data_IF_548782261378
#
_entry.id   IF_548782261378
#
_cell.length_a   1.000
_cell.length_b   1.000
_cell.length_c   1.000
_cell.angle_alpha   90.00
_cell.angle_beta   90.00
_cell.angle_gamma   90.00
#
_symmetry.space_group_name_H-M   'P 1'
#
loop_
_entity.id
_entity.type
_entity.pdbx_description
1 polymer ?
#
# COMPACT_ATOMS: atom_id res chain seq x y z
N UNK A 1 30.65 -30.35 26.84
CA UNK A 1 29.66 -30.83 25.37
C UNK A 1 29.46 -31.94 24.66
N UNK A 2 28.63 -32.20 24.25
CA UNK A 2 28.83 -33.38 23.17
C UNK A 2 29.56 -32.39 21.81
N UNK A 3 30.28 -33.78 21.22
CA UNK A 3 30.88 -32.79 19.75
C UNK A 3 29.93 -32.40 18.82
N UNK A 4 30.12 -31.51 18.32
CA UNK A 4 28.81 -30.68 17.25
C UNK A 4 28.33 -31.22 16.12
N UNK A 5 27.51 -31.28 15.59
CA UNK A 5 27.51 -31.71 13.96
C UNK A 5 28.63 -31.94 13.05
N UNK A 6 28.98 -32.35 11.86
CA UNK A 6 30.17 -32.27 11.35
C UNK A 6 29.43 -31.29 10.28
N UNK A 7 30.03 -30.48 10.12
CA UNK A 7 29.21 -28.93 8.92
C UNK A 7 30.18 -29.00 7.52
N UNK A 8 31.00 -30.33 7.52
CA UNK A 8 32.12 -29.77 6.28
C UNK A 8 31.16 -29.93 5.05
N UNK A 9 30.28 -30.26 4.76
CA UNK A 9 29.22 -30.56 3.54
C UNK A 9 28.37 -29.28 3.45
N UNK A 10 28.16 -28.25 4.55
CA UNK A 10 27.60 -27.06 4.21
C UNK A 10 28.30 -26.11 3.12
N UNK A 11 27.92 -25.64 2.08
CA UNK A 11 28.72 -24.62 0.87
C UNK A 11 29.27 -23.78 1.41
N UNK A 12 28.80 -22.92 2.41
CA UNK A 12 29.07 -21.68 3.15
C UNK A 12 30.60 -22.37 3.62
N UNK A 13 31.27 -23.32 4.02
CA UNK A 13 32.20 -23.68 4.48
C UNK A 13 33.21 -24.20 3.66
N UNK A 14 32.49 -24.75 2.58
CA UNK A 14 33.36 -25.01 0.87
C UNK A 14 34.91 -23.96 1.01
N UNK A 15 35.91 -24.41 0.50
CA UNK A 15 36.87 -23.58 -0.25
C UNK A 15 36.57 -22.90 -1.26
N UNK A 16 36.55 -21.62 -1.27
CA UNK A 16 36.21 -20.80 -3.10
C UNK A 16 37.94 -21.19 -3.76
N UNK A 17 37.84 -21.89 -4.98
CA UNK A 17 38.68 -22.21 -6.32
C UNK A 17 39.42 -20.89 -6.39
N UNK A 18 38.45 -19.99 -6.39
CA UNK A 18 39.36 -18.36 -7.05
C UNK A 18 39.84 -17.89 -6.21
N UNK A 19 39.78 -18.51 -5.30
CA UNK A 19 40.58 -17.31 -3.94
C UNK A 19 41.38 -18.15 -3.63
N UNK A 20 41.78 -19.01 -3.68
CA UNK A 20 43.04 -20.40 -2.90
C UNK A 20 44.14 -19.25 -2.66
N UNK A 21 44.46 -18.76 -3.24
CA UNK A 21 46.03 -17.42 -3.22
C UNK A 21 45.59 -16.45 -2.54
N UNK A 22 44.49 -15.94 -1.40
CA UNK A 22 44.23 -14.65 -0.99
C UNK A 22 45.35 -14.75 -0.32
N UNK A 23 45.91 -14.51 0.08
CA UNK A 23 46.91 -14.64 1.47
C UNK A 23 48.32 -14.26 0.95
N UNK A 24 48.25 -14.64 -0.47
CA UNK A 24 49.71 -13.84 -1.54
C UNK A 24 49.24 -12.66 -2.02
N UNK A 25 48.27 -12.51 -2.77
CA UNK A 25 47.69 -11.12 -3.09
C UNK A 25 48.09 -9.96 -2.15
N UNK A 26 47.90 -8.50 -2.78
CA UNK A 26 48.64 -7.53 -2.34
C UNK A 26 46.72 -6.93 -1.91
N UNK A 27 47.04 -5.73 -1.16
CA UNK A 27 45.50 -5.11 -0.69
C UNK A 27 44.65 -4.65 -1.92
N UNK A 28 45.62 -4.59 -3.00
CA UNK A 28 44.81 -3.89 -4.15
C UNK A 28 44.18 -5.62 -4.66
N UNK A 29 44.87 -6.14 -4.99
CA UNK A 29 43.95 -7.51 -5.19
C UNK A 29 43.46 -8.34 -5.07
N UNK A 30 43.22 -8.24 -3.31
CA UNK A 30 42.15 -8.58 -2.33
C UNK A 30 40.99 -7.99 -2.27
N UNK A 31 41.27 -6.67 -2.59
CA UNK A 31 40.02 -5.85 -2.86
C UNK A 31 39.03 -6.26 -3.96
N UNK A 32 40.02 -6.19 -5.11
CA UNK A 32 39.56 -6.36 -6.44
C UNK A 32 39.17 -7.59 -6.44
N UNK A 33 39.82 -8.75 -6.16
CA UNK A 33 39.25 -10.17 -5.96
C UNK A 33 37.45 -10.28 -5.14
N UNK A 34 37.42 -9.85 -3.91
CA UNK A 34 36.21 -9.84 -2.99
C UNK A 34 35.46 -9.07 -4.02
N UNK A 35 35.50 -7.93 -4.83
CA UNK A 35 34.55 -7.35 -5.76
C UNK A 35 34.00 -8.05 -6.94
N UNK A 36 34.91 -8.87 -7.28
CA UNK A 36 34.90 -10.07 -8.37
C UNK A 36 33.65 -11.13 -7.89
N UNK A 37 34.19 -11.36 -6.85
CA UNK A 37 33.36 -12.58 -6.07
C UNK A 37 31.80 -12.11 -5.86
N UNK A 38 31.90 -10.72 -5.36
CA UNK A 38 30.02 -10.49 -5.25
C UNK A 38 29.35 -10.30 -6.37
N UNK A 39 29.89 -10.69 -7.45
CA UNK A 39 28.83 -10.62 -8.83
C UNK A 39 27.84 -11.69 -8.68
N UNK A 40 28.25 -13.02 -7.97
CA UNK A 40 27.54 -13.69 -7.38
C UNK A 40 26.20 -13.63 -6.62
N UNK A 41 26.12 -12.02 -5.77
CA UNK A 41 25.29 -12.08 -4.75
C UNK A 41 23.97 -11.21 -5.24
N UNK A 42 24.45 -10.69 -6.66
CA UNK A 42 23.49 -10.09 -7.88
C UNK A 42 22.47 -11.23 -8.01
N UNK A 43 22.99 -12.44 -9.03
CA UNK A 43 22.68 -13.58 -9.29
C UNK A 43 21.53 -14.47 -8.06
N UNK A 44 22.57 -14.42 -7.20
CA UNK A 44 21.36 -15.46 -5.95
C UNK A 44 20.02 -14.62 -5.80
N UNK A 45 20.69 -13.68 -5.86
CA UNK A 45 18.99 -12.60 -5.42
C UNK A 45 18.42 -12.34 -6.18
N UNK A 46 18.62 -12.19 -8.19
CA UNK A 46 17.78 -12.46 -8.95
C UNK A 46 16.97 -13.72 -9.22
N UNK A 47 17.84 -14.44 -8.93
CA UNK A 47 16.88 -15.77 -8.61
C UNK A 47 16.08 -16.12 -7.75
N UNK A 48 16.41 -15.56 -6.58
CA UNK A 48 15.37 -15.41 -5.59
C UNK A 48 13.99 -14.66 -5.42
N UNK A 49 14.22 -13.83 -6.33
CA UNK A 49 13.05 -12.54 -6.85
C UNK A 49 11.03 -13.14 -6.78
N UNK A 50 11.59 -14.57 -7.03
CA UNK A 50 9.94 -15.29 -7.57
C UNK A 50 9.41 -15.74 -5.87
N UNK A 51 10.25 -16.51 -5.21
CA UNK A 51 10.27 -16.69 -3.61
C UNK A 51 10.00 -15.44 -3.26
N UNK A 52 10.49 -14.51 -3.22
CA UNK A 52 10.57 -12.96 -2.53
C UNK A 52 9.19 -12.08 -2.73
N UNK A 53 8.80 -12.33 -3.84
CA UNK A 53 7.88 -11.72 -4.08
C UNK A 53 6.12 -12.40 -4.00
N UNK A 54 6.35 -13.51 -3.69
CA UNK A 54 5.37 -15.23 -3.21
C UNK A 54 5.26 -14.32 -1.73
N UNK A 55 5.96 -14.39 -0.82
CA UNK A 55 6.23 -13.88 0.44
C UNK A 55 5.61 -12.95 0.45
N UNK A 56 6.23 -11.45 0.11
CA UNK A 56 5.26 -10.54 -0.08
C UNK A 56 3.75 -10.56 -0.37
N UNK A 57 3.82 -10.75 -1.70
CA UNK A 57 2.14 -11.05 -1.56
C UNK A 57 1.18 -11.86 -0.49
N UNK A 58 1.66 -12.35 0.75
CA UNK A 58 1.13 -13.45 1.27
C UNK A 58 1.16 -12.61 2.82
N UNK A 59 1.86 -11.45 2.90
CA UNK A 59 2.09 -10.65 4.08
C UNK A 59 1.27 -9.01 3.59
N UNK A 60 0.83 -8.80 2.41
CA UNK A 60 0.12 -7.79 2.10
C UNK A 60 -1.33 -7.61 2.70
N UNK A 61 -2.05 -8.63 2.58
CA UNK A 61 -3.50 -8.61 3.07
C UNK A 61 -3.46 -8.65 4.92
N UNK A 62 -2.38 -9.56 5.45
CA UNK A 62 -1.91 -9.47 7.00
C UNK A 62 -2.16 -8.45 7.67
N UNK A 63 -1.03 -7.29 6.84
CA UNK A 63 -0.32 -6.32 7.19
C UNK A 63 -1.50 -5.05 7.19
N UNK A 64 -2.69 -5.81 6.33
CA UNK A 64 -3.76 -4.40 6.27
C UNK A 64 -4.56 -4.40 7.62
N UNK A 65 -4.34 -5.84 7.98
CA UNK A 65 -5.63 -6.03 9.15
C UNK A 65 -4.37 -5.98 10.36
N UNK A 66 -3.83 -4.87 10.59
CA UNK A 66 -2.67 -5.17 11.55
C UNK A 66 -1.19 -5.65 12.10
N UNK A 67 -0.97 -6.83 11.35
CA UNK A 67 -0.13 -7.96 11.05
C UNK A 67 1.00 -6.85 11.13
N UNK A 68 2.11 -7.80 11.58
CA UNK A 68 3.84 -7.09 11.55
C UNK A 68 4.52 -8.79 11.01
N UNK A 69 6.12 -8.21 11.08
CA UNK A 69 6.97 -8.70 10.17
C UNK A 69 8.01 -8.41 11.21
N UNK A 70 8.59 -10.22 11.79
CA UNK A 70 9.98 -10.10 12.67
C UNK A 70 11.04 -10.94 12.29
N UNK A 71 11.96 -10.63 12.12
CA UNK A 71 12.85 -10.94 11.85
C UNK A 71 14.06 -12.24 12.92
N UNK A 72 14.46 -13.00 12.92
CA UNK A 72 14.93 -13.71 13.97
C UNK A 72 16.09 -14.38 13.19
N UNK A 73 17.60 -13.74 13.93
CA UNK A 73 18.75 -14.24 13.21
C UNK A 73 20.00 -14.41 14.31
N UNK A 74 21.34 -14.60 14.18
CA UNK A 74 22.66 -14.85 14.90
C UNK A 74 23.57 -14.13 14.15
N UNK A 75 24.15 -13.66 15.22
CA UNK A 75 25.26 -13.03 14.64
C UNK A 75 25.05 -11.98 13.31
N UNK A 76 25.58 -12.08 12.20
CA UNK A 76 25.65 -11.11 11.22
C UNK A 76 23.93 -11.17 10.87
N UNK A 77 23.30 -12.43 10.53
CA UNK A 77 22.13 -12.57 10.01
C UNK A 77 20.80 -11.35 11.23
N UNK A 78 21.16 -11.95 12.26
CA UNK A 78 20.55 -10.72 13.00
C UNK A 78 20.43 -9.03 13.02
N UNK A 79 21.85 -8.90 13.18
CA UNK A 79 22.01 -7.45 13.12
C UNK A 79 21.67 -7.04 11.17
N UNK A 80 21.59 -7.58 10.58
CA UNK A 80 20.36 -7.24 9.17
C UNK A 80 19.26 -7.19 9.06
N UNK A 81 18.96 -8.15 9.89
CA UNK A 81 17.09 -7.83 10.73
C UNK A 81 16.83 -6.67 11.08
N UNK A 82 17.85 -6.32 12.09
CA UNK A 82 17.56 -5.20 12.60
C UNK A 82 17.90 -4.20 12.44
N UNK A 83 19.39 -3.77 11.32
CA UNK A 83 19.21 -2.86 10.56
C UNK A 83 17.83 -2.46 9.33
N UNK A 84 17.50 -3.88 8.54
CA UNK A 84 16.29 -3.35 7.93
C UNK A 84 15.08 -3.24 8.33
N UNK A 85 14.62 -3.46 9.78
CA UNK A 85 13.68 -3.07 10.44
C UNK A 85 13.92 -1.75 11.01
N UNK A 86 15.22 -1.13 11.48
CA UNK A 86 15.43 0.22 12.20
C UNK A 86 15.34 1.28 10.85
N UNK A 87 15.51 0.91 9.85
CA UNK A 87 15.14 1.84 8.54
C UNK A 87 13.64 1.79 8.07
N UNK A 88 12.52 1.07 7.95
CA UNK A 88 11.42 1.30 8.02
C UNK A 88 10.80 2.41 8.38
N UNK A 89 10.81 2.82 10.01
CA UNK A 89 10.38 4.05 10.36
C UNK A 89 10.72 5.37 9.05
N UNK A 90 11.71 5.49 9.23
CA UNK A 90 11.66 7.05 8.55
C UNK A 90 11.85 6.91 6.71
N UNK A 91 11.62 5.57 6.57
CA UNK A 91 11.61 5.40 5.12
C UNK A 91 10.21 5.44 4.63
N UNK A 92 9.04 5.01 5.53
CA UNK A 92 8.09 4.32 4.88
C UNK A 92 6.90 4.96 6.17
N UNK A 93 7.67 5.69 7.41
CA UNK A 93 6.41 6.16 7.45
C UNK A 93 5.67 4.87 9.02
N UNK A 94 6.07 4.07 9.03
CA UNK A 94 5.71 3.00 9.86
C UNK A 94 5.99 2.96 11.00
N UNK A 95 4.94 2.28 12.07
CA UNK A 95 5.09 2.46 13.43
C UNK A 95 6.34 1.27 13.70
N UNK A 96 7.36 1.77 14.24
CA UNK A 96 8.64 0.88 14.95
C UNK A 96 8.15 -0.70 14.98
N UNK A 97 6.75 -1.40 15.23
CA UNK A 97 6.12 -2.38 16.07
C UNK A 97 6.16 -3.21 14.62
N UNK A 98 5.94 -2.73 13.72
CA UNK A 98 5.34 -2.94 12.19
C UNK A 98 6.07 -4.07 11.54
N UNK A 99 7.62 -3.66 11.68
CA UNK A 99 8.97 -4.29 11.49
C UNK A 99 10.05 -4.18 12.63
N UNK A 100 10.08 -5.58 12.95
CA UNK A 100 10.98 -5.92 13.79
C UNK A 100 12.23 -6.87 14.03
N UNK A 101 13.40 -6.62 14.46
CA UNK A 101 14.68 -7.20 14.17
C UNK A 101 15.31 -7.79 15.84
N UNK A 102 14.84 -9.43 15.95
CA UNK A 102 15.33 -9.82 16.99
C UNK A 102 16.87 -10.83 16.73
N UNK A 103 17.95 -10.35 17.50
CA UNK A 103 19.12 -10.59 17.90
C UNK A 103 19.24 -11.77 18.37
N UNK A 104 19.63 -13.43 18.41
CA UNK A 104 19.82 -14.05 19.38
C UNK A 104 21.51 -13.35 20.21
N UNK A 105 21.09 -13.71 21.45
CA UNK A 105 21.51 -13.09 23.02
C UNK A 105 21.10 -11.48 23.08
N UNK A 106 19.80 -11.06 22.40
CA UNK A 106 19.41 -9.30 22.68
C UNK A 106 20.59 -8.47 22.47
N UNK A 107 20.03 -7.31 22.06
CA UNK A 107 20.43 -6.08 22.71
C UNK A 107 21.99 -6.12 21.97
N UNK A 108 22.35 -6.31 23.42
CA UNK A 108 24.17 -6.83 23.35
C UNK A 108 25.07 -7.64 22.00
N UNK A 109 24.43 -8.36 21.76
CA UNK A 109 24.46 -8.91 20.41
C UNK A 109 24.67 -8.34 19.38
N UNK A 110 24.16 -6.87 19.13
CA UNK A 110 24.02 -6.28 17.99
C UNK A 110 26.11 -5.38 18.21
N UNK A 111 26.92 -5.31 19.09
CA UNK A 111 28.08 -4.64 19.21
C UNK A 111 28.95 -5.82 19.80
N UNK A 112 28.22 -6.48 19.92
CA UNK A 112 28.88 -7.74 20.56
C UNK A 112 29.06 -9.39 20.53
N UNK A 113 29.58 -10.38 20.05
CA UNK A 113 29.55 -11.63 19.58
C UNK A 113 28.86 -11.97 20.93
N UNK A 114 27.88 -12.85 20.64
CA UNK A 114 27.49 -13.63 21.89
C UNK A 114 27.41 -15.21 22.15
N UNK A 115 28.59 -15.28 22.75
CA UNK A 115 28.81 -17.49 22.11
C UNK A 115 27.88 -17.91 22.51
N UNK A 116 27.53 -19.10 21.81
CA UNK A 116 26.50 -20.22 22.03
C UNK A 116 25.26 -19.52 22.06
N UNK A 117 25.17 -18.74 22.02
CA UNK A 117 23.30 -18.41 22.34
C UNK A 117 22.64 -18.76 20.65
N UNK A 118 23.55 -19.01 19.64
CA UNK A 118 22.86 -19.18 18.39
C UNK A 118 22.43 -20.84 17.78
N UNK A 119 23.19 -21.74 18.94
CA UNK A 119 22.76 -23.28 19.33
C UNK A 119 21.93 -23.01 20.36
N UNK A 120 20.88 -22.53 20.72
CA UNK A 120 20.01 -22.36 21.70
C UNK A 120 18.54 -22.87 20.74
N UNK A 121 17.79 -23.67 20.25
CA UNK A 121 17.00 -24.17 20.05
C UNK A 121 15.35 -23.49 20.38
N UNK A 122 15.62 -23.46 21.53
CA UNK A 122 14.40 -22.67 22.62
C UNK A 122 14.76 -21.07 22.71
N UNK A 123 15.87 -20.57 22.02
CA UNK A 123 16.44 -19.09 22.70
C UNK A 123 15.45 -18.06 22.20
N UNK A 124 14.08 -18.38 21.00
CA UNK A 124 13.58 -17.40 20.51
C UNK A 124 12.06 -17.28 21.36
N UNK A 125 11.95 -18.52 22.25
CA UNK A 125 10.44 -18.48 22.66
C UNK A 125 9.82 -17.14 23.78
N UNK A 126 10.73 -16.54 24.93
CA UNK A 126 11.00 -16.02 25.86
C UNK A 126 10.34 -14.40 24.71
N UNK A 127 11.05 -14.45 23.55
CA UNK A 127 10.90 -13.02 23.06
C UNK A 127 9.71 -13.15 21.67
N UNK A 128 9.31 -14.15 21.42
CA UNK A 128 7.98 -14.48 20.61
C UNK A 128 6.39 -14.65 21.32
N UNK A 129 6.74 -14.42 23.15
CA UNK A 129 6.22 -14.10 23.67
C UNK A 129 5.65 -12.63 24.28
N UNK A 130 7.08 -12.21 24.27
CA UNK A 130 6.96 -10.83 24.99
C UNK A 130 6.18 -9.71 23.63
N UNK A 131 6.29 -10.32 22.52
CA UNK A 131 6.08 -9.90 21.16
C UNK A 131 4.69 -10.08 20.89
N UNK A 132 4.14 -11.15 21.82
CA UNK A 132 2.96 -11.48 21.22
C UNK A 132 2.62 -12.20 20.28
N UNK A 133 3.26 -12.77 19.37
CA UNK A 133 3.17 -13.09 18.04
C UNK A 133 2.29 -14.39 17.91
N UNK A 134 1.16 -13.54 17.01
CA UNK A 134 -0.47 -14.68 16.64
C UNK A 134 -0.10 -15.08 14.88
N UNK A 135 -1.55 -15.17 14.58
CA UNK A 135 -1.70 -15.38 13.16
C UNK A 135 -1.83 -14.37 12.09
N UNK A 136 -2.08 -13.10 12.75
CA UNK A 136 -1.58 -11.95 11.19
C UNK A 136 -0.01 -11.69 11.29
N UNK A 137 0.66 -11.94 12.19
CA UNK A 137 2.62 -11.74 12.12
C UNK A 137 2.99 -12.96 11.12
N UNK A 138 4.01 -12.40 10.48
CA UNK A 138 4.77 -12.91 9.60
C UNK A 138 6.70 -13.22 10.16
N UNK A 139 6.92 -14.23 10.57
CA UNK A 139 7.94 -14.57 11.76
C UNK A 139 9.10 -15.15 10.50
N UNK A 140 10.34 -14.55 10.43
CA UNK A 140 11.37 -14.96 9.27
C UNK A 140 12.30 -15.53 9.82
N UNK A 141 13.07 -16.75 9.95
CA UNK A 141 14.29 -17.04 10.17
C UNK A 141 15.52 -17.32 9.54
N UNK A 142 16.61 -16.16 10.04
CA UNK A 142 17.77 -15.94 8.62
C UNK A 142 18.81 -16.61 9.45
N UNK A 143 19.48 -17.47 8.62
CA UNK A 143 20.79 -18.25 8.79
C UNK A 143 21.34 -18.43 7.39
N UNK A 144 22.79 -18.10 7.61
CA UNK A 144 23.25 -18.41 6.00
C UNK A 144 23.48 -19.71 5.92
N UNK A 145 24.12 -20.66 6.48
CA UNK A 145 24.48 -21.89 6.33
C UNK A 145 22.88 -22.83 6.75
N UNK A 146 21.90 -22.16 6.97
CA UNK A 146 20.77 -22.83 6.42
C UNK A 146 20.58 -23.98 8.21
N UNK A 147 21.44 -24.08 8.92
CA UNK A 147 21.42 -24.88 10.14
C UNK A 147 21.06 -24.58 11.75
N UNK A 148 21.55 -23.21 11.79
CA UNK A 148 21.46 -22.68 12.86
C UNK A 148 20.19 -22.53 13.92
N UNK A 149 20.55 -23.25 14.82
CA UNK A 149 19.06 -23.76 15.62
C UNK A 149 18.30 -23.03 16.25
N UNK A 150 18.86 -21.76 16.72
CA UNK A 150 17.96 -20.51 17.29
C UNK A 150 16.83 -19.86 15.87
N UNK A 151 17.20 -19.56 14.87
CA UNK A 151 16.19 -18.99 13.79
C UNK A 151 15.31 -20.19 13.30
N UNK A 152 15.78 -21.82 13.34
CA UNK A 152 14.88 -22.77 13.13
C UNK A 152 13.77 -23.07 14.28
N UNK A 153 14.05 -22.63 15.72
CA UNK A 153 13.48 -22.97 16.60
C UNK A 153 12.60 -21.47 16.73
N UNK A 154 12.92 -20.08 16.35
CA UNK A 154 11.91 -19.42 16.13
C UNK A 154 11.01 -19.73 15.41
N UNK A 155 11.20 -19.98 14.02
CA UNK A 155 10.23 -20.26 12.84
C UNK A 155 9.02 -21.36 13.18
N UNK A 156 9.54 -22.94 14.02
CA UNK A 156 8.53 -23.65 14.52
C UNK A 156 7.49 -23.03 15.68
N UNK A 157 8.28 -22.17 16.32
CA UNK A 157 7.96 -22.03 17.77
C UNK A 157 6.80 -21.03 17.70
N UNK A 158 6.85 -20.00 16.32
CA UNK A 158 5.91 -18.49 15.46
C UNK A 158 4.69 -19.98 14.75
N UNK A 159 4.96 -20.73 14.05
CA UNK A 159 4.22 -21.87 13.30
C UNK A 159 3.37 -22.35 14.26
N UNK A 160 3.63 -22.64 15.85
CA UNK A 160 3.28 -23.04 16.82
C UNK A 160 1.87 -22.40 17.17
N UNK A 161 2.17 -20.59 16.89
CA UNK A 161 1.17 -20.15 17.10
C UNK A 161 0.23 -18.98 15.85
N UNK A 162 0.12 -19.93 14.77
CA UNK A 162 -0.63 -19.64 13.73
C UNK A 162 0.20 -18.71 13.27
N UNK A 163 1.37 -17.86 13.20
CA UNK A 163 2.28 -16.85 12.46
C UNK A 163 2.36 -17.55 11.02
N UNK A 164 1.96 -16.83 10.13
CA UNK A 164 3.16 -17.27 8.81
C UNK A 164 4.73 -17.19 9.14
N UNK A 165 4.99 -17.96 8.30
CA UNK A 165 6.99 -18.33 8.44
C UNK A 165 7.29 -18.61 6.88
N UNK A 166 8.63 -17.60 7.41
CA UNK A 166 9.65 -17.81 6.43
C UNK A 166 11.08 -18.50 6.60
N UNK A 167 12.19 -18.82 5.95
CA UNK A 167 13.29 -18.70 6.51
C UNK A 167 14.51 -18.29 5.04
N UNK A 168 15.25 -18.15 5.58
CA UNK A 168 15.93 -17.26 4.45
C UNK A 168 17.72 -18.13 4.62
N UNK A 169 18.04 -18.76 3.58
CA UNK A 169 19.41 -19.62 3.87
C UNK A 169 20.19 -19.13 2.55
N UNK A 170 21.53 -19.56 2.77
CA UNK A 170 22.18 -18.83 1.76
C UNK A 170 22.78 -20.01 0.71
N UNK A 171 22.51 -21.19 0.91
CA UNK A 171 23.10 -22.40 0.48
C UNK A 171 21.50 -23.25 -0.07
N UNK A 172 21.86 -23.72 -1.14
CA UNK A 172 20.74 -25.24 -1.67
C UNK A 172 20.76 -25.97 -0.43
N UNK A 173 19.28 -26.05 0.22
CA UNK A 173 19.09 -27.36 1.11
C UNK A 173 17.29 -27.38 0.82
N UNK A 174 16.92 -28.40 1.77
CA UNK A 174 15.67 -28.94 2.07
C UNK A 174 15.10 -27.67 2.46
N UNK A 175 13.87 -27.67 2.43
CA UNK A 175 12.39 -26.18 3.31
C UNK A 175 12.54 -26.99 4.30
N UNK A 176 13.06 -25.83 5.26
CA UNK A 176 12.57 -26.49 6.92
C UNK A 176 11.33 -27.16 6.92
N UNK A 177 10.75 -28.19 7.69
CA UNK A 177 8.85 -28.31 7.68
C UNK A 177 7.97 -27.35 8.09
N UNK A 178 8.90 -26.40 9.07
CA UNK A 178 7.79 -25.40 9.74
C UNK A 178 8.31 -24.13 9.13
N UNK A 179 8.50 -24.21 7.34
CA UNK A 179 8.65 -22.81 6.95
C UNK A 179 7.21 -23.18 5.97
N UNK A 180 6.59 -21.91 5.48
CA UNK A 180 5.58 -22.01 4.32
C UNK A 180 6.36 -21.58 3.61
N UNK A 181 7.51 -20.15 3.33
CA UNK A 181 8.03 -19.51 2.41
C UNK A 181 9.70 -19.76 2.65
N UNK A 182 10.41 -20.43 1.82
CA UNK A 182 11.32 -20.25 1.72
C UNK A 182 12.29 -19.86 0.42
N UNK A 183 13.18 -19.22 0.81
CA UNK A 183 14.10 -17.97 0.21
C UNK A 183 15.20 -18.50 0.62
N UNK A 184 15.96 -19.51 -1.04
CA UNK A 184 17.63 -19.32 -0.93
C UNK A 184 18.67 -18.25 -1.66
N UNK A 185 19.12 -18.07 -1.48
CA UNK A 185 19.80 -16.88 -1.93
C UNK A 185 21.25 -18.03 -2.09
N UNK A 186 21.51 -18.45 -3.26
CA UNK A 186 22.65 -18.92 -3.85
C UNK A 186 24.15 -18.76 -3.57
N UNK A 187 24.94 -17.95 -3.05
CA UNK A 187 26.26 -17.20 -2.80
C UNK A 187 27.27 -17.80 -2.93
N UNK A 188 27.19 -19.24 -3.08
CA UNK A 188 28.60 -20.26 -2.94
C UNK A 188 29.40 -19.84 -2.00
N UNK A 189 30.25 -20.72 -2.30
CA UNK A 189 31.72 -20.71 -1.21
C UNK A 189 31.94 -19.17 -1.34
N UNK A 190 32.72 -18.82 0.05
CA UNK A 190 32.86 -17.20 0.60
C UNK A 190 34.64 -17.64 -0.37
N UNK A 191 34.74 -15.95 -0.26
CA UNK A 191 36.17 -15.51 -0.66
C UNK A 191 37.25 -15.72 0.61
N UNK A 192 37.34 -15.42 2.10
CA UNK A 192 37.31 -16.46 2.90
C UNK A 192 36.57 -17.49 3.46
N UNK A 193 36.84 -18.72 3.48
CA UNK A 193 36.43 -19.86 4.05
C UNK A 193 34.90 -19.81 5.19
N UNK A 194 34.11 -20.34 5.18
CA UNK A 194 33.24 -19.86 6.10
C UNK A 194 33.09 -18.38 6.63
N UNK A 195 33.62 -17.51 6.30
CA UNK A 195 33.20 -16.16 6.60
C UNK A 195 31.80 -15.34 5.73
N UNK A 196 30.86 -15.89 5.97
CA UNK A 196 29.70 -15.41 5.85
C UNK A 196 28.90 -14.39 6.42
N UNK A 197 29.53 -13.54 7.22
CA UNK A 197 29.63 -11.84 6.56
C UNK A 197 29.44 -11.55 5.24
N UNK A 198 30.25 -11.62 4.52
CA UNK A 198 30.71 -11.34 2.86
C UNK A 198 29.38 -11.22 2.34
N UNK A 199 29.55 -12.42 1.19
CA UNK A 199 28.55 -12.47 0.16
C UNK A 199 27.03 -12.85 0.52
N UNK A 200 26.78 -13.98 1.70
CA UNK A 200 25.78 -14.19 2.60
C UNK A 200 25.03 -13.34 3.31
N UNK A 201 25.73 -12.42 3.61
CA UNK A 201 25.30 -11.17 4.64
C UNK A 201 24.73 -10.28 3.47
N UNK A 202 25.33 -9.69 2.47
CA UNK A 202 25.31 -8.90 1.56
C UNK A 202 24.02 -9.10 0.18
N UNK A 203 24.22 -10.62 0.17
CA UNK A 203 22.25 -10.86 -0.54
C UNK A 203 21.65 -10.68 0.99
N UNK A 204 21.28 -11.38 1.91
CA UNK A 204 20.87 -11.00 3.14
C UNK A 204 20.19 -9.70 3.14
N UNK A 205 21.18 -8.67 3.41
CA UNK A 205 20.68 -7.36 3.07
C UNK A 205 19.37 -6.97 1.66
N UNK A 206 20.36 -7.26 0.53
CA UNK A 206 19.83 -7.00 -0.32
C UNK A 206 18.08 -7.91 -0.84
N UNK A 207 17.79 -8.96 -0.36
CA UNK A 207 16.77 -9.78 0.10
C UNK A 207 15.59 -9.23 0.92
N UNK A 208 16.44 -8.49 2.22
CA UNK A 208 15.37 -7.95 3.70
C UNK A 208 15.11 -6.55 2.71
N UNK A 209 15.68 -6.03 1.85
CA UNK A 209 15.68 -4.25 1.48
C UNK A 209 14.21 -5.16 0.13
N UNK A 210 14.49 -5.78 -0.54
CA UNK A 210 13.34 -6.25 -1.14
C UNK A 210 12.22 -6.72 -0.40
N UNK A 211 12.29 -7.18 0.54
CA UNK A 211 11.10 -7.42 1.08
C UNK A 211 10.17 -6.75 1.66
N UNK A 212 10.83 -5.75 2.27
CA UNK A 212 10.53 -4.36 3.34
C UNK A 212 9.50 -3.32 1.73
N UNK A 213 10.68 -3.10 1.01
CA UNK A 213 10.01 -1.71 0.13
C UNK A 213 9.10 -2.29 -0.33
N UNK A 214 9.24 -3.34 -1.44
CA UNK A 214 8.34 -4.37 -2.08
C UNK A 214 6.46 -4.43 -1.13
N UNK A 215 7.00 -4.74 0.24
CA UNK A 215 5.61 -4.61 0.67
C UNK A 215 5.00 -3.43 1.07
N UNK A 216 6.08 -2.29 1.42
CA UNK A 216 5.08 -0.83 1.76
C UNK A 216 5.16 -0.11 0.87
N UNK A 217 5.77 -0.64 -0.41
CA UNK A 217 5.03 0.02 -1.99
C UNK A 217 3.44 -0.80 -2.12
N UNK A 218 3.53 -2.07 -1.91
CA UNK A 218 1.93 -2.90 -2.08
C UNK A 218 1.00 -2.03 -0.80
N UNK A 219 1.46 -1.57 -0.14
CA UNK A 219 0.54 -0.76 1.42
C UNK A 219 0.76 0.62 0.75
N UNK A 220 1.10 1.14 -0.48
CA UNK A 220 0.98 2.45 -0.93
C UNK A 220 1.56 3.31 -0.13
N UNK A 221 2.79 3.22 0.08
CA UNK A 221 3.45 3.89 0.90
C UNK A 221 4.52 4.63 0.21
N UNK A 222 4.61 4.29 -1.53
CA UNK A 222 5.47 4.67 -2.37
C UNK A 222 4.45 4.95 -3.80
N UNK A 223 4.93 6.30 -4.39
CA UNK A 223 4.47 6.45 -5.71
C UNK A 223 4.90 6.50 -7.23
N UNK A 224 4.76 5.63 -7.37
CA UNK A 224 6.03 5.93 -8.83
C UNK A 224 7.40 5.41 -8.30
N UNK A 225 8.19 6.10 -7.88
CA UNK A 225 10.00 5.45 -7.49
C UNK A 225 9.93 6.59 -6.40
N UNK A 226 8.96 7.55 -5.84
CA UNK A 226 8.86 8.76 -5.03
C UNK A 226 8.22 8.38 -3.56
N UNK A 227 9.14 8.11 -2.71
CA UNK A 227 8.89 7.66 -0.96
C UNK A 227 7.75 8.88 -0.38
N UNK A 228 6.62 8.50 -0.86
CA UNK A 228 5.35 9.77 -0.27
C UNK A 228 5.19 9.55 1.14
N UNK A 229 5.46 8.38 2.30
CA UNK A 229 4.79 8.53 3.41
C UNK A 229 6.16 8.50 4.12
N UNK A 230 6.97 10.01 3.99
CA UNK A 230 8.09 10.26 5.10
C UNK A 230 7.40 11.33 6.02
N UNK A 231 8.05 11.53 7.37
CA UNK A 231 7.85 12.22 8.35
C UNK A 231 9.65 12.98 7.95
N UNK A 232 9.00 14.02 7.36
CA UNK A 232 10.00 15.50 7.60
C UNK A 232 10.57 16.02 8.64
N UNK A 233 11.20 15.25 9.55
CA UNK A 233 12.00 15.39 11.05
C UNK A 233 13.23 16.04 11.42
N UNK A 234 13.83 15.86 10.29
CA UNK A 234 15.03 16.42 9.51
C UNK A 234 15.03 17.64 8.69
N UNK A 235 16.31 18.45 8.45
CA UNK A 235 16.11 19.33 7.55
C UNK A 235 16.48 18.61 6.12
N UNK A 236 17.16 17.43 6.31
CA UNK A 236 17.11 16.69 4.91
C UNK A 236 15.74 15.84 4.46
N UNK A 237 15.36 15.73 5.25
CA UNK A 237 14.16 15.07 5.11
C UNK A 237 12.76 16.22 4.40
N UNK A 238 12.77 17.45 5.37
CA UNK A 238 11.76 18.25 4.97
C UNK A 238 12.18 19.01 3.70
N UNK A 239 13.88 19.41 3.02
CA UNK A 239 13.61 19.63 1.81
C UNK A 239 13.49 18.92 0.83
N UNK A 240 13.37 17.06 1.14
CA UNK A 240 13.07 16.34 -0.33
C UNK A 240 11.81 16.28 0.27
N UNK A 241 11.12 16.45 1.13
CA UNK A 241 9.23 16.06 1.18
C UNK A 241 8.88 17.87 0.08
N UNK A 242 9.74 18.78 0.49
CA UNK A 242 9.14 19.87 -0.33
C UNK A 242 9.32 19.92 -2.04
N UNK A 243 10.44 19.43 -2.44
CA UNK A 243 10.74 18.98 -3.80
C UNK A 243 10.21 17.88 -4.00
N UNK A 244 9.94 16.71 -3.58
CA UNK A 244 8.93 15.87 -3.82
C UNK A 244 7.34 16.20 -3.89
N UNK A 245 6.42 17.17 -3.17
CA UNK A 245 5.39 18.12 -3.71
C UNK A 245 5.80 19.01 -5.22
N UNK A 246 7.06 19.66 -5.34
CA UNK A 246 6.96 20.29 -6.45
C UNK A 246 7.32 19.80 -7.93
N UNK A 247 7.49 18.16 -7.49
CA UNK A 247 7.63 17.28 -8.40
C UNK A 247 6.00 16.79 -9.24
N UNK A 248 5.53 16.64 -8.02
CA UNK A 248 4.01 16.51 -8.39
C UNK A 248 3.02 17.95 -9.37
N UNK A 249 3.73 18.95 -8.62
CA UNK A 249 3.13 20.21 -8.81
C UNK A 249 4.48 21.13 -9.39
N UNK A 250 4.93 21.28 -10.85
CA UNK A 250 5.96 22.05 -10.48
C UNK A 250 5.71 23.28 -10.62
N UNK A 251 4.13 24.38 -10.52
CA UNK A 251 3.96 25.43 -10.38
C UNK A 251 3.82 26.22 -9.11
N UNK A 252 4.16 25.09 -8.09
CA UNK A 252 3.97 25.56 -6.68
C UNK A 252 5.51 26.28 -6.40
N UNK A 253 5.78 27.34 -5.80
CA UNK A 253 6.85 27.72 -4.97
C UNK A 253 7.14 26.57 -3.84
N UNK A 254 8.17 27.13 -3.49
CA UNK A 254 8.94 26.48 -2.07
C UNK A 254 8.48 26.38 -0.91
N UNK A 255 8.00 27.98 -0.78
CA UNK A 255 6.90 28.11 0.13
C UNK A 255 5.53 27.55 0.28
N UNK A 256 4.65 27.87 -0.72
CA UNK A 256 3.59 27.25 -0.96
C UNK A 256 3.53 25.71 -0.98
N UNK A 257 4.89 24.82 -1.17
CA UNK A 257 4.69 23.05 -1.05
C UNK A 257 4.91 22.78 0.42
N UNK A 258 5.58 24.07 1.63
CA UNK A 258 6.22 23.89 2.58
C UNK A 258 4.68 23.84 3.00
N UNK A 259 3.84 24.98 3.22
CA UNK A 259 2.78 25.45 3.70
C UNK A 259 1.77 24.51 3.49
N UNK A 260 1.59 23.77 2.03
CA UNK A 260 1.07 22.62 1.91
C UNK A 260 1.28 21.18 2.95
N UNK A 261 2.61 21.07 2.85
CA UNK A 261 3.56 19.90 3.78
C UNK A 261 2.50 20.36 5.12
N UNK A 262 2.60 21.82 5.83
CA UNK A 262 2.43 22.23 7.23
C UNK A 262 0.55 21.26 7.56
N UNK A 263 0.44 21.89 6.57
CA UNK A 263 -1.56 21.35 6.46
C UNK A 263 -2.01 20.07 6.30
N UNK A 264 -0.96 19.06 6.34
CA UNK A 264 -1.09 17.92 5.96
C UNK A 264 -0.27 16.94 6.74
N UNK A 265 0.32 18.16 7.86
CA UNK A 265 1.19 17.43 9.28
C UNK A 265 2.04 16.53 8.44
N UNK A 266 3.12 17.25 7.63
CA UNK A 266 4.25 17.29 7.00
C UNK A 266 4.13 15.66 5.95
N UNK A 267 3.55 15.59 5.81
CA UNK A 267 3.14 13.90 4.98
C UNK A 267 3.04 14.55 3.68
N UNK A 268 3.91 14.13 2.54
CA UNK A 268 3.75 14.24 0.78
C UNK A 268 2.93 13.22 0.01
N UNK A 269 2.53 12.37 1.12
CA UNK A 269 1.73 11.43 0.64
C UNK A 269 0.31 12.48 1.04
N UNK A 270 -0.31 12.49 2.04
CA UNK A 270 -1.48 14.02 1.98
C UNK A 270 -1.29 15.14 1.16
N UNK A 271 -0.41 15.77 0.93
CA UNK A 271 0.04 16.67 -0.09
C UNK A 271 -0.37 16.92 -1.07
N UNK A 272 0.15 15.69 -2.32
CA UNK A 272 -0.17 15.56 -3.09
C UNK A 272 -1.28 14.22 -3.49
N UNK A 273 -2.03 14.05 -2.63
CA UNK A 273 -3.04 13.27 -3.21
C UNK A 273 -4.29 14.19 -3.48
N UNK A 274 -4.65 13.65 -4.83
CA UNK A 274 -5.61 14.52 -5.38
C UNK A 274 -6.66 13.35 -5.39
N UNK A 275 -8.10 13.96 -4.96
CA UNK A 275 -9.19 13.32 -5.53
C UNK A 275 -9.49 12.58 -6.46
N UNK A 276 -9.66 11.00 -6.46
CA UNK A 276 -10.27 10.38 -7.73
C UNK A 276 -11.58 10.59 -7.98
N UNK A 277 -12.18 11.52 -8.68
CA UNK A 277 -13.50 11.77 -8.87
C UNK A 277 -13.78 10.91 -10.05
N UNK A 278 -13.73 9.99 -11.02
CA UNK A 278 -13.67 8.98 -11.66
C UNK A 278 -13.76 7.86 -10.96
N UNK A 279 -14.34 7.47 -9.73
CA UNK A 279 -13.64 5.77 -9.14
C UNK A 279 -14.66 4.85 -9.46
N UNK A 280 -13.65 3.78 -10.14
CA UNK A 280 -15.39 2.11 -10.24
C UNK A 280 -15.57 2.37 -8.84
N UNK A 281 -16.83 2.12 -8.57
CA UNK A 281 -17.45 1.34 -7.35
C UNK A 281 -18.29 0.45 -7.64
N UNK A 282 -18.12 -0.33 -6.44
CA UNK A 282 -18.67 -1.58 -6.56
C UNK A 282 -19.95 -1.85 -5.43
N UNK A 283 -21.46 -1.67 -5.51
CA UNK A 283 -22.20 -2.77 -4.47
C UNK A 283 -23.12 -3.63 -5.28
N UNK A 284 -23.66 -4.30 -4.34
CA UNK A 284 -24.91 -5.74 -4.92
C UNK A 284 -25.92 -5.27 -5.88
N UNK A 285 -26.38 -3.94 -5.99
CA UNK A 285 -27.41 -3.14 -6.79
C UNK A 285 -26.85 -2.89 -7.76
N UNK A 286 -25.86 -1.95 -7.37
CA UNK A 286 -25.54 -0.85 -8.66
C UNK A 286 -23.84 -0.96 -8.44
N UNK A 287 -23.57 -0.94 -9.66
CA UNK A 287 -21.87 -0.63 -10.06
C UNK A 287 -21.61 0.52 -10.44
N UNK A 288 -20.76 1.88 -10.28
CA UNK A 288 -20.38 3.25 -10.95
C UNK A 288 -18.98 2.52 -11.52
N UNK A 289 -18.78 3.34 -12.70
CA UNK A 289 -17.45 3.44 -13.03
C UNK A 289 -17.29 4.49 -14.07
N UNK A 290 -16.15 4.73 -14.44
CA UNK A 290 -15.72 6.39 -15.14
C UNK A 290 -16.87 6.21 -16.61
N UNK A 291 -17.16 7.72 -16.92
CA UNK A 291 -17.85 8.09 -18.41
C UNK A 291 -16.98 7.78 -19.14
N UNK A 292 -17.36 7.37 -20.09
CA UNK A 292 -16.70 7.27 -21.64
C UNK A 292 -17.73 7.66 -22.78
N UNK A 293 -16.77 8.18 -23.51
CA UNK A 293 -17.33 8.87 -24.97
C UNK A 293 -18.89 8.02 -25.27
N UNK A 294 -18.30 6.46 -25.99
CA UNK A 294 -19.27 6.00 -26.04
C UNK A 294 -20.29 5.57 -25.54
N UNK A 295 -20.61 5.99 -24.13
CA UNK A 295 -21.69 5.84 -23.33
C UNK A 295 -22.89 6.30 -24.11
N UNK A 296 -22.79 6.95 -24.76
CA UNK A 296 -23.87 8.14 -24.82
C UNK A 296 -25.62 7.32 -25.31
N UNK A 297 -25.16 6.58 -26.18
CA UNK A 297 -26.45 5.95 -26.55
C UNK A 297 -26.85 5.25 -25.82
N UNK A 298 -26.45 4.16 -25.14
CA UNK A 298 -27.05 3.45 -23.85
C UNK A 298 -27.17 4.04 -22.82
N UNK A 299 -26.69 5.27 -22.28
CA UNK A 299 -26.59 6.08 -21.01
C UNK A 299 -28.36 7.01 -22.12
N UNK A 300 -27.99 7.72 -22.93
CA UNK A 300 -29.60 7.97 -23.48
C UNK A 300 -30.80 7.47 -23.76
N UNK A 301 -30.41 6.00 -23.88
CA UNK A 301 -31.62 5.34 -23.98
C UNK A 301 -32.15 4.90 -22.06
N UNK A 302 -31.09 5.00 -21.54
CA UNK A 302 -31.27 4.57 -19.79
C UNK A 302 -32.35 6.09 -19.45
N UNK A 303 -31.85 7.36 -20.43
CA UNK A 303 -32.81 8.78 -19.77
C UNK A 303 -33.70 8.60 -21.13
N UNK A 304 -34.10 8.11 -21.89
CA UNK A 304 -35.35 8.42 -23.07
C UNK A 304 -36.81 8.48 -22.55
N UNK A 305 -36.95 8.18 -21.13
CA UNK A 305 -38.51 7.96 -20.50
C UNK A 305 -38.84 9.54 -19.40
N UNK A 306 -39.80 9.93 -20.43
CA UNK A 306 -39.37 11.67 -20.07
C UNK A 306 -40.38 11.68 -18.54
N UNK A 307 -40.78 10.68 -17.91
CA UNK A 307 -41.36 10.96 -16.38
C UNK A 307 -39.84 10.50 -15.47
N UNK A 308 -38.70 10.43 -16.10
CA UNK A 308 -37.63 10.78 -15.23
C UNK A 308 -37.31 12.25 -14.84
N UNK A 309 -37.72 13.09 -16.06
CA UNK A 309 -37.13 14.35 -16.25
C UNK A 309 -38.24 15.39 -15.56
N UNK A 310 -39.62 14.79 -14.98
CA UNK A 310 -40.87 15.49 -14.81
C UNK A 310 -40.58 16.63 -13.77
N UNK A 311 -39.82 16.48 -12.33
CA UNK A 311 -39.46 17.01 -11.20
C UNK A 311 -38.26 17.90 -11.11
N UNK A 312 -36.98 17.75 -12.86
CA UNK A 312 -36.27 17.83 -13.19
C UNK A 312 -36.39 19.74 -13.36
N UNK A 313 -34.95 20.59 -13.30
CA UNK A 313 -35.21 22.22 -13.92
C UNK A 313 -35.63 22.00 -15.35
N UNK A 314 -34.43 20.58 -16.15
CA UNK A 314 -34.76 20.75 -17.65
C UNK A 314 -35.91 19.47 -17.67
N UNK A 315 -36.60 19.46 -18.07
CA UNK A 315 -37.91 18.49 -18.26
C UNK A 315 -37.86 17.52 -19.67
N UNK A 316 -37.21 18.43 -20.70
CA UNK A 316 -36.64 17.67 -22.19
C UNK A 316 -35.50 16.89 -22.13
N UNK A 317 -34.54 16.80 -21.14
CA UNK A 317 -33.54 15.40 -21.36
C UNK A 317 -33.85 14.33 -21.61
N UNK A 318 -34.90 13.82 -22.07
CA UNK A 318 -35.00 12.76 -22.47
C UNK A 318 -34.83 12.74 -24.21
N UNK A 319 -35.10 13.93 -24.77
CA UNK A 319 -34.48 14.39 -26.14
C UNK A 319 -33.20 14.45 -26.46
N UNK A 320 -32.74 13.87 -27.30
CA UNK A 320 -31.23 13.17 -27.69
C UNK A 320 -30.68 14.78 -27.86
N UNK A 321 -30.87 15.62 -28.51
CA UNK A 321 -30.01 17.11 -28.76
C UNK A 321 -29.63 17.48 -27.20
N UNK A 322 -30.68 17.71 -26.25
CA UNK A 322 -30.89 18.25 -25.18
C UNK A 322 -29.72 17.17 -24.04
N UNK A 323 -30.02 15.88 -24.28
CA UNK A 323 -29.07 14.91 -23.47
C UNK A 323 -27.54 14.85 -24.18
N UNK A 324 -27.43 15.31 -25.35
CA UNK A 324 -26.19 15.29 -25.71
C UNK A 324 -25.25 16.33 -24.72
N UNK A 325 -25.97 17.59 -24.58
CA UNK A 325 -25.31 18.39 -23.63
C UNK A 325 -24.80 18.09 -22.44
N UNK A 326 -26.13 17.51 -22.03
CA UNK A 326 -25.74 16.98 -20.29
C UNK A 326 -24.32 15.68 -20.48
N UNK A 327 -24.44 15.08 -21.20
CA UNK A 327 -23.48 13.93 -21.45
C UNK A 327 -22.16 14.97 -21.40
N UNK A 328 -21.63 15.69 -22.29
CA UNK A 328 -20.76 16.16 -22.56
C UNK A 328 -20.76 17.34 -21.16
N UNK A 329 -21.48 18.12 -20.94
CA UNK A 329 -21.16 18.53 -19.31
C UNK A 329 -20.51 17.64 -18.49
N UNK A 330 -20.69 16.31 -18.56
CA UNK A 330 -20.47 15.38 -17.44
C UNK A 330 -19.10 14.74 -17.30
N UNK A 331 -18.85 14.31 -19.13
CA UNK A 331 -17.19 14.30 -19.56
C UNK A 331 -16.60 15.18 -19.39
N UNK A 332 -16.71 16.45 -19.48
CA UNK A 332 -16.50 17.79 -19.40
C UNK A 332 -15.48 18.03 -17.85
N UNK A 333 -16.89 17.70 -17.10
CA UNK A 333 -16.79 17.83 -15.39
C UNK A 333 -15.38 17.07 -14.92
N UNK A 334 -14.72 15.69 -15.60
CA UNK A 334 -13.73 14.93 -14.94
C UNK A 334 -14.57 14.60 -13.99
N UNK A 335 -16.04 14.38 -13.57
CA UNK A 335 -16.49 13.39 -12.90
C UNK A 335 -17.87 12.75 -12.63
N UNK A 336 -17.61 12.44 -14.06
CA UNK A 336 -19.12 11.98 -14.52
C UNK A 336 -18.73 10.27 -13.95
N UNK A 337 -19.88 9.39 -13.93
CA UNK A 337 -20.06 8.14 -13.38
C UNK A 337 -21.15 7.74 -14.16
N UNK A 338 -21.43 6.49 -14.75
CA UNK A 338 -22.33 6.17 -15.12
C UNK A 338 -22.58 5.22 -14.26
N UNK A 339 -24.05 4.62 -13.74
CA UNK A 339 -24.38 3.90 -12.76
C UNK A 339 -24.60 2.08 -13.87
N UNK A 340 -24.27 1.00 -13.45
CA UNK A 340 -24.74 -0.17 -14.26
C UNK A 340 -25.06 -0.90 -12.84
N UNK A 341 -26.38 -1.68 -13.70
CA UNK A 341 -26.87 -3.12 -13.04
C UNK A 341 -26.23 -4.24 -12.78
N UNK A 342 -26.57 -5.37 -11.96
CA UNK A 342 -25.64 -6.28 -11.70
C UNK A 342 -24.87 -6.92 -13.14
N UNK A 343 -26.05 -6.74 -13.90
CA UNK A 343 -25.57 -7.39 -15.59
C UNK A 343 -24.62 -6.88 -16.55
N UNK A 344 -24.29 -5.33 -15.39
CA UNK A 344 -23.66 -4.64 -16.49
C UNK A 344 -24.15 -3.77 -17.41
N UNK A 345 -25.51 -3.49 -17.18
CA UNK A 345 -26.63 -2.94 -18.12
C UNK A 345 -26.40 -1.32 -17.25
N UNK A 346 -26.14 -0.36 -18.60
CA UNK A 346 -26.30 1.16 -18.29
C UNK A 346 -27.42 1.28 -17.74
N UNK A 347 -28.24 2.17 -16.33
CA UNK A 347 -29.20 2.29 -16.00
C UNK A 347 -29.43 3.97 -15.25
N UNK A 348 -28.50 4.30 -15.38
CA UNK A 348 -28.26 6.30 -15.17
C UNK A 348 -27.03 6.42 -15.69
N UNK A 349 -27.00 8.00 -14.55
CA UNK A 349 -25.55 8.23 -14.39
C UNK A 349 -25.29 9.04 -13.14
N UNK A 350 -24.65 9.25 -11.96
CA UNK A 350 -24.30 10.32 -11.54
C UNK A 350 -22.75 11.26 -11.17
N UNK A 351 -22.45 12.19 -10.66
CA UNK A 351 -20.98 12.69 -10.80
C UNK A 351 -20.33 13.73 -9.56
N UNK A 352 -19.09 13.47 -9.51
CA UNK A 352 -18.99 14.57 -8.77
C UNK A 352 -18.33 16.01 -9.49
N UNK A 353 -18.56 17.05 -9.08
CA UNK A 353 -18.23 18.23 -9.49
C UNK A 353 -17.84 19.25 -8.19
N UNK A 354 -17.56 20.82 -8.19
CA UNK A 354 -16.96 21.66 -7.51
C UNK A 354 -16.13 21.29 -6.29
N UNK A 355 -15.09 20.41 -6.71
CA UNK A 355 -14.19 19.84 -5.51
C UNK A 355 -13.61 21.47 -4.83
N UNK A 356 -13.58 21.54 -3.32
CA UNK A 356 -13.33 22.96 -3.17
C UNK A 356 -12.26 22.32 -2.36
N UNK A 357 -10.75 22.82 -2.44
CA UNK A 357 -9.40 21.53 -1.74
C UNK A 357 -9.43 22.70 -0.31
N UNK A 358 -9.71 23.60 -0.29
CA UNK A 358 -9.86 24.65 1.26
C UNK A 358 -10.81 23.95 2.36
N UNK A 359 -12.19 24.02 2.20
CA UNK A 359 -12.98 23.49 2.70
C UNK A 359 -13.00 21.90 2.70
N UNK A 360 -12.34 20.92 1.24
CA UNK A 360 -12.21 19.92 1.59
C UNK A 360 -14.09 19.55 1.88
N UNK A 361 -14.83 20.47 0.50
CA UNK A 361 -15.80 20.15 -0.13
C UNK A 361 -16.25 19.79 -1.38
N UNK A 362 -17.20 18.66 -1.56
CA UNK A 362 -17.45 18.19 -3.27
C UNK A 362 -18.74 18.25 -3.20
N UNK A 363 -19.43 18.34 -4.47
CA UNK A 363 -20.59 18.10 -4.81
C UNK A 363 -21.16 16.71 -5.60
N UNK A 364 -22.44 15.95 -5.22
CA UNK A 364 -22.63 15.51 -5.84
C UNK A 364 -24.20 15.15 -6.50
N UNK A 365 -23.97 15.36 -7.49
CA UNK A 365 -25.08 15.60 -7.91
C UNK A 365 -25.51 15.23 -9.80
N UNK A 366 -26.26 16.27 -10.48
CA UNK A 366 -26.95 15.36 -11.79
C UNK A 366 -27.09 14.21 -11.49
N UNK A 367 -27.97 13.11 -11.12
CA UNK A 367 -28.57 12.29 -10.67
C UNK A 367 -29.42 11.99 -11.41
N UNK A 368 -29.62 10.90 -11.87
CA UNK A 368 -30.70 9.93 -12.75
C UNK A 368 -30.46 8.75 -13.01
N UNK A 369 -31.84 8.08 -12.42
CA UNK A 369 -31.80 6.03 -12.77
C UNK A 369 -33.22 6.36 -13.72
N UNK A 370 -33.04 5.15 -14.14
CA UNK A 370 -34.52 4.29 -15.18
C UNK A 370 -35.48 3.94 -14.16
N UNK A 371 -36.60 4.16 -14.28
CA UNK A 371 -37.88 3.96 -13.64
C UNK A 371 -37.99 3.01 -13.02
N UNK A 372 -37.57 2.04 -14.00
CA UNK A 372 -37.21 0.21 -13.46
C UNK A 372 -36.49 0.44 -12.13
N UNK A 373 -35.75 1.04 -11.47
CA UNK A 373 -35.01 1.18 -10.45
C UNK A 373 -35.06 2.12 -9.41
N UNK A 374 -36.17 2.98 -9.40
CA UNK A 374 -36.66 3.57 -8.61
C UNK A 374 -37.69 2.86 -6.92
N UNK A 375 -37.54 3.25 -5.86
CA UNK A 375 -38.39 2.66 -4.63
C UNK A 375 -37.23 1.26 -4.35
N UNK A 376 -36.28 0.79 -5.18
CA UNK A 376 -35.51 -0.33 -4.77
C UNK A 376 -34.15 -0.76 -4.16
N UNK A 377 -34.13 0.70 -3.58
CA UNK A 377 -32.64 1.08 -2.80
C UNK A 377 -31.20 1.19 -3.62
N UNK A 378 -31.95 1.32 -4.88
CA UNK A 378 -30.50 1.23 -6.21
C UNK A 378 -30.08 2.62 -5.61
N UNK A 379 -30.60 3.66 -6.01
CA UNK A 379 -30.46 5.40 -5.72
C UNK A 379 -29.78 5.67 -4.36
N UNK A 380 -30.11 4.57 -3.35
CA UNK A 380 -29.69 5.08 -1.57
C UNK A 380 -28.22 4.17 -1.71
N UNK A 381 -28.11 2.91 -2.02
CA UNK A 381 -26.84 2.49 -2.55
C UNK A 381 -25.69 3.25 -3.39
N UNK A 382 -26.00 3.67 -4.43
CA UNK A 382 -25.36 4.32 -5.26
C UNK A 382 -24.74 5.19 -4.48
N UNK A 383 -25.68 6.43 -3.71
CA UNK A 383 -24.81 7.60 -2.94
C UNK A 383 -24.18 7.36 -2.14
N UNK A 384 -24.51 5.94 -1.42
CA UNK A 384 -23.26 5.70 0.11
C UNK A 384 -22.64 5.07 -0.59
N UNK A 385 -22.23 4.54 -1.70
CA UNK A 385 -20.87 3.92 -2.31
C UNK A 385 -19.99 5.72 -2.78
N UNK A 386 -20.50 6.26 -3.53
CA UNK A 386 -20.29 7.61 -3.47
C UNK A 386 -19.81 8.38 -2.39
N UNK A 387 -20.35 8.40 -1.13
CA UNK A 387 -20.35 9.26 -0.18
C UNK A 387 -19.28 8.71 0.46
N UNK A 388 -19.08 7.40 0.69
CA UNK A 388 -17.71 6.50 1.38
C UNK A 388 -16.60 6.66 0.36
N UNK A 389 -16.47 7.19 -0.94
CA UNK A 389 -15.33 7.62 -1.53
C UNK A 389 -15.38 8.96 -1.56
N UNK A 390 -15.94 9.85 -1.38
CA UNK A 390 -15.81 10.78 -1.09
C UNK A 390 -15.22 11.77 0.44
N UNK A 391 -15.77 10.59 0.99
CA UNK A 391 -14.92 10.77 2.24
C UNK A 391 -13.54 10.54 2.94
N UNK A 392 -13.12 9.87 1.98
CA UNK A 392 -11.79 9.66 2.14
C UNK A 392 -10.60 11.33 1.65
N UNK A 393 -11.68 11.85 0.99
CA UNK A 393 -10.81 13.27 0.53
C UNK A 393 -11.60 14.64 1.02
N UNK A 394 -12.86 14.69 1.23
CA UNK A 394 -13.93 15.62 1.50
C UNK A 394 -14.36 15.45 3.26
N UNK A 395 -14.32 16.28 4.13
CA UNK A 395 -14.97 16.88 4.99
C UNK A 395 -16.51 16.82 4.80
N UNK A 396 -17.10 16.97 3.49
CA UNK A 396 -18.29 17.87 3.95
C UNK A 396 -18.89 17.35 2.35
N UNK A 397 -20.28 16.78 2.02
CA UNK A 397 -20.50 16.38 0.44
C UNK A 397 -22.01 17.23 0.29
N UNK A 398 -22.03 18.07 -0.40
CA UNK A 398 -23.11 18.90 -0.56
C UNK A 398 -23.67 18.12 -2.24
N UNK A 399 -25.05 18.73 -2.08
CA UNK A 399 -26.02 18.56 -3.05
C UNK A 399 -27.19 19.74 -3.44
N UNK A 400 -27.41 19.83 -4.77
CA UNK A 400 -27.67 20.72 -5.32
C UNK A 400 -28.74 19.91 -5.89
N UNK A 401 -30.54 20.11 -5.06
CA UNK A 401 -31.42 20.29 -5.60
C UNK A 401 -32.25 21.47 -6.05
N UNK A 402 -33.12 21.26 -6.91
CA UNK A 402 -33.89 22.18 -7.39
C UNK A 402 -35.27 22.04 -6.41
N UNK A 403 -35.97 23.48 -6.01
CA UNK A 403 -37.24 23.67 -5.33
C UNK A 403 -38.38 22.41 -5.35
N UNK A 404 -38.53 22.24 -6.76
CA UNK A 404 -39.63 21.35 -7.01
C UNK A 404 -39.42 20.27 -7.08
N UNK A 405 -38.43 19.79 -7.23
CA UNK A 405 -37.57 18.40 -6.82
C UNK A 405 -37.77 17.20 -5.73
N UNK A 406 -39.14 17.46 -5.63
CA UNK A 406 -39.87 16.57 -3.99
C UNK A 406 -39.12 15.18 -3.96
N UNK A 407 -38.76 14.34 -5.50
CA UNK A 407 -38.21 12.77 -5.20
C UNK A 407 -36.83 13.28 -4.72
N UNK A 408 -36.07 14.02 -5.20
CA UNK A 408 -34.58 14.42 -4.84
C UNK A 408 -34.56 14.95 -3.27
N UNK A 409 -34.98 15.21 -2.95
CA UNK A 409 -35.34 15.86 -1.76
C UNK A 409 -35.62 14.93 -0.80
N UNK A 410 -36.77 13.96 -0.69
CA UNK A 410 -36.73 12.91 0.09
C UNK A 410 -35.28 12.29 0.19
N UNK A 411 -34.89 11.70 -1.61
CA UNK A 411 -34.15 10.69 -1.69
C UNK A 411 -32.76 11.38 -0.43
N UNK A 412 -32.67 12.70 -0.46
CA UNK A 412 -31.44 12.98 0.27
C UNK A 412 -31.63 12.76 1.81
N UNK A 413 -32.55 13.28 2.37
CA UNK A 413 -32.96 12.43 3.80
C UNK A 413 -33.10 11.41 3.75
N UNK A 414 -33.11 10.11 3.27
CA UNK A 414 -33.05 8.53 3.42
C UNK A 414 -31.47 8.31 3.84
N UNK A 415 -30.44 9.52 2.71
CA UNK A 415 -28.91 8.84 3.58
C UNK A 415 -28.42 10.42 4.18
N UNK A 416 -29.02 10.71 4.82
CA UNK A 416 -29.21 11.42 6.61
C UNK A 416 -28.84 13.25 5.71
N UNK A 417 -28.81 13.53 4.89
CA UNK A 417 -28.13 14.65 3.97
C UNK A 417 -29.39 15.69 4.74
N UNK A 418 -28.72 16.99 5.55
CA UNK A 418 -29.57 17.96 6.04
C UNK A 418 -29.71 19.22 5.08
N UNK A 419 -30.94 19.98 4.97
CA UNK A 419 -31.19 20.71 4.67
C UNK A 419 -30.00 21.98 4.81
N UNK A 420 -29.73 23.21 4.35
CA UNK A 420 -28.79 24.05 5.08
C UNK A 420 -29.15 25.01 4.45
N UNK A 421 -29.66 25.91 3.08
CA UNK A 421 -29.85 27.11 2.67
C UNK A 421 -30.39 26.87 1.44
N UNK A 422 -31.44 27.67 0.64
CA UNK A 422 -31.56 27.89 -0.70
C UNK A 422 -30.41 29.04 -1.22
N UNK A 423 -29.84 28.86 -2.37
CA UNK A 423 -29.51 30.08 -3.24
C UNK A 423 -29.54 29.68 -4.83
N UNK A 424 -29.05 30.93 -4.73
CA UNK A 424 -28.75 31.05 -6.71
C UNK A 424 -27.55 30.20 -7.45
N UNK A 425 -27.48 29.26 -7.46
CA UNK A 425 -26.61 28.52 -8.15
C UNK A 425 -26.56 28.38 -9.88
N UNK A 426 -25.05 29.55 -10.33
CA UNK A 426 -24.72 29.19 -12.00
C UNK A 426 -25.02 27.91 -12.80
N UNK A 427 -26.27 27.45 -13.38
CA UNK A 427 -26.27 26.11 -13.93
C UNK A 427 -26.36 26.49 -15.47
N UNK A 428 -25.65 26.20 -16.35
CA UNK A 428 -25.57 26.56 -17.62
C UNK A 428 -25.50 28.14 -17.99
N UNK A 429 -24.57 28.69 -17.28
CA UNK A 429 -24.89 30.03 -17.76
C UNK A 429 -25.81 31.10 -17.08
N UNK A 430 -26.83 30.54 -16.12
CA UNK A 430 -27.95 31.26 -15.39
C UNK A 430 -28.33 30.54 -14.36
N UNK A 431 -28.55 31.81 -13.34
CA UNK A 431 -28.45 31.78 -11.84
C UNK A 431 -29.87 31.10 -11.45
N UNK A 432 -29.79 29.97 -11.16
CA UNK A 432 -31.20 28.65 -11.00
C UNK A 432 -31.20 28.69 -9.42
N UNK A 433 -32.35 28.82 -8.89
CA UNK A 433 -32.39 28.51 -7.15
C UNK A 433 -32.47 26.99 -7.41
N UNK A 434 -31.66 26.99 -6.24
CA UNK A 434 -30.76 25.60 -5.74
C UNK A 434 -30.99 25.41 -4.17
N UNK A 435 -32.21 24.73 -3.47
CA UNK A 435 -31.86 24.09 -2.23
C UNK A 435 -30.79 22.82 -1.83
N UNK A 436 -29.66 24.13 -0.76
CA UNK A 436 -28.60 23.08 -0.45
C UNK A 436 -28.58 22.31 0.71
N UNK A 437 -28.61 20.87 0.50
CA UNK A 437 -28.45 19.56 1.14
C UNK A 437 -26.42 19.44 1.55
N UNK A 438 -26.28 19.04 2.67
CA UNK A 438 -25.11 18.63 3.28
C UNK A 438 -25.08 17.01 4.03
N UNK A 439 -24.17 16.13 3.41
CA UNK A 439 -23.87 15.58 5.32
C UNK A 439 -22.25 15.97 4.91
N UNK A 440 -21.83 15.03 6.56
CA UNK A 440 -21.04 15.33 6.74
C UNK A 440 -19.61 14.33 7.21
N UNK A 441 -18.84 13.93 6.98
CA UNK A 441 -17.79 13.22 7.45
C UNK A 441 -17.98 12.75 9.10
N UNK A 442 -18.14 11.05 9.36
CA UNK A 442 -18.16 10.94 10.83
C UNK A 442 -17.05 10.82 11.60
N UNK A 443 -15.98 10.95 10.48
CA UNK A 443 -14.32 10.37 10.92
C UNK A 443 -13.37 11.91 10.79
N UNK A 444 -13.72 12.61 11.43
CA UNK A 444 -12.85 14.47 11.23
C UNK A 444 -11.51 13.98 11.79
#
# INVERSE_FOLDING_TARGET
MPLPPDRSHVRTEHRNPASGHLDTLDAAGIAALMVDDHRAVIEAVAAAAPAIGSLVEAMVPKFREGGRLMYFGAGTSGRLGVLDASECPPTFMSDPAQVVGVIAGGDSALRRSSEGREDEWGGARAELERLAVGPLDTVIGIAAGGTTPYPLGAIRLAKARGAATAFIACVPMEQPTDCDHFIVLNTGPEVLTGSTRLKAGTATKLALNCITTALFTRLGKVRGNLMVDVSATNDKLIDRAIRTVRQFDPSRSRDEAWALLEANGRSVKRAIEVPNWQPTLRGERVHLRPMRPDDIDALHAAASDPLIWEQHSERDRHERAVFERFFAGALASGGGLVALDPAGRIIGSSRYYDWNPTDRSVVIGYTFLERAHWGKGTNQQMKQLMLEHAFRWASTAWFHVSPGNLRSQQALARIGARFDRQEDVLVGGVMTPRMLYQTKSIHG
#
